data_IF_696171130404
#
_entry.id   IF_696171130404
#
_cell.length_a   1.000
_cell.length_b   1.000
_cell.length_c   1.000
_cell.angle_alpha   90.00
_cell.angle_beta   90.00
_cell.angle_gamma   90.00
#
_symmetry.space_group_name_H-M   'P 1'
#
loop_
_entity.id
_entity.type
_entity.pdbx_description
1 polymer ?
#
# COMPACT_ATOMS: atom_id res chain seq x y z
N UNK A 1 -17.49 -3.06 -10.02
CA UNK A 1 -17.45 -3.80 -8.67
C UNK A 1 -18.42 -4.88 -8.87
N UNK A 2 -19.43 -5.04 -9.10
CA UNK A 2 -20.59 -6.20 -9.08
C UNK A 2 -19.53 -7.37 -10.02
N UNK A 3 -19.32 -6.72 -11.34
CA UNK A 3 -18.30 -8.20 -12.19
C UNK A 3 -17.02 -8.15 -11.36
N UNK A 4 -16.33 -7.83 -10.36
CA UNK A 4 -15.33 -8.16 -10.04
C UNK A 4 -15.73 -8.83 -8.62
N UNK A 5 -16.71 -8.17 -8.34
CA UNK A 5 -17.61 -9.33 -7.03
C UNK A 5 -17.82 -10.52 -6.89
N UNK A 6 -18.67 -10.63 -8.37
CA UNK A 6 -18.96 -12.14 -9.25
C UNK A 6 -17.89 -12.96 -9.22
N UNK A 7 -16.84 -12.55 -9.63
CA UNK A 7 -15.73 -13.12 -9.88
C UNK A 7 -15.09 -13.93 -8.82
N UNK A 8 -14.78 -13.09 -8.14
CA UNK A 8 -14.75 -13.76 -6.00
C UNK A 8 -15.45 -14.49 -5.89
N UNK A 9 -16.71 -14.90 -5.94
CA UNK A 9 -18.00 -15.49 -5.63
C UNK A 9 -17.79 -16.68 -5.93
N UNK A 10 -17.54 -16.55 -7.58
CA UNK A 10 -17.25 -18.35 -8.21
C UNK A 10 -15.59 -18.95 -7.83
N UNK A 11 -15.18 -17.99 -7.01
CA UNK A 11 -13.17 -18.22 -7.00
C UNK A 11 -13.21 -18.82 -5.09
N UNK A 12 -14.58 -18.56 -4.76
CA UNK A 12 -14.71 -18.89 -3.47
C UNK A 12 -14.28 -18.53 -2.64
N UNK A 13 -13.48 -17.04 -2.77
CA UNK A 13 -12.46 -16.27 -1.64
C UNK A 13 -12.63 -16.32 -0.87
N UNK A 14 -12.12 -16.61 1.18
CA UNK A 14 -12.59 -15.98 2.15
C UNK A 14 -12.90 -14.62 2.15
N UNK A 15 -14.34 -14.10 2.32
CA UNK A 15 -14.23 -12.76 2.61
C UNK A 15 -14.02 -12.26 3.92
N UNK A 16 -14.13 -10.85 4.15
CA UNK A 16 -13.73 -10.10 4.86
C UNK A 16 -15.04 -9.28 5.01
N UNK A 17 -15.20 -8.50 4.06
CA UNK A 17 -16.61 -7.62 4.15
C UNK A 17 -17.70 -8.87 3.81
N UNK A 18 -19.07 -8.41 4.27
CA UNK A 18 -20.36 -8.96 4.10
C UNK A 18 -20.76 -8.73 2.47
N UNK A 19 -20.43 -7.90 1.88
CA UNK A 19 -21.12 -7.33 0.96
C UNK A 19 -20.16 -6.08 0.05
N UNK A 20 -19.59 -5.77 -0.88
CA UNK A 20 -19.16 -4.60 -1.15
C UNK A 20 -20.56 -3.60 -0.60
N UNK A 21 -19.30 -2.37 0.12
CA UNK A 21 -19.83 -1.45 0.76
C UNK A 21 -19.41 -0.14 -0.13
N UNK A 22 -20.16 0.67 0.48
CA UNK A 22 -19.96 1.78 -0.35
C UNK A 22 -20.26 3.34 1.17
N UNK A 23 -18.85 3.93 0.81
CA UNK A 23 -18.72 4.74 1.61
C UNK A 23 -19.64 6.16 1.73
N UNK A 24 -20.37 6.06 2.99
CA UNK A 24 -21.29 6.95 3.28
C UNK A 24 -21.37 8.50 2.27
N UNK A 25 -22.28 9.06 1.78
CA UNK A 25 -22.10 10.68 1.36
C UNK A 25 -21.76 11.95 2.57
N UNK A 26 -21.83 11.53 3.57
CA UNK A 26 -21.47 12.56 4.71
C UNK A 26 -19.79 12.58 4.88
N UNK A 27 -19.30 11.58 4.25
CA UNK A 27 -17.71 11.54 4.16
C UNK A 27 -17.13 12.34 3.04
N UNK A 28 -16.72 13.64 2.97
CA UNK A 28 -16.76 14.33 2.11
C UNK A 28 -15.45 13.49 1.09
N UNK A 29 -14.53 13.02 1.82
CA UNK A 29 -13.17 12.83 1.04
C UNK A 29 -13.45 11.39 0.24
N UNK A 30 -14.28 10.23 1.52
CA UNK A 30 -14.10 9.00 0.65
C UNK A 30 -15.65 8.59 0.05
N UNK A 31 -16.46 9.62 0.36
CA UNK A 31 -17.69 9.60 0.01
C UNK A 31 -18.20 8.84 -1.45
N UNK A 32 -19.56 7.83 -1.44
CA UNK A 32 -19.32 7.18 -2.85
C UNK A 32 -18.44 5.68 -3.51
N UNK A 33 -17.24 5.86 -2.62
CA UNK A 33 -16.33 5.23 -3.25
C UNK A 33 -16.64 3.34 -2.68
N UNK A 34 -16.72 2.63 -3.59
CA UNK A 34 -17.31 1.75 -2.91
C UNK A 34 -15.91 0.68 -3.07
N UNK A 35 -15.72 -0.82 -1.85
CA UNK A 35 -14.94 -1.30 -1.60
C UNK A 35 -15.26 -2.54 -0.97
N UNK A 36 -14.60 -3.78 -1.43
CA UNK A 36 -14.60 -5.04 -0.75
C UNK A 36 -13.40 -5.86 -0.37
N UNK A 37 -13.57 -6.13 0.56
CA UNK A 37 -12.61 -6.94 1.51
C UNK A 37 -12.47 -8.50 1.34
N UNK A 38 -11.33 -9.33 0.82
CA UNK A 38 -11.22 -10.13 0.86
C UNK A 38 -9.80 -11.27 1.07
N UNK A 39 -9.70 -12.26 1.75
CA UNK A 39 -8.33 -12.57 1.86
C UNK A 39 -8.16 -13.66 0.24
N UNK A 40 -6.83 -13.43 0.53
CA UNK A 40 -6.07 -14.43 -0.62
C UNK A 40 -6.04 -16.27 0.44
N UNK A 41 -5.55 -17.10 -0.45
CA UNK A 41 -5.45 -18.53 0.18
C UNK A 41 -4.53 -18.36 1.59
N UNK A 42 -3.51 -17.97 1.26
CA UNK A 42 -2.52 -17.54 2.46
C UNK A 42 -2.86 -16.65 3.84
N UNK A 43 -4.53 -15.92 3.32
CA UNK A 43 -5.06 -15.21 4.39
C UNK A 43 -4.60 -13.48 4.38
N UNK A 44 -3.61 -13.27 3.35
CA UNK A 44 -3.45 -11.88 3.84
C UNK A 44 -4.53 -10.93 2.90
N UNK A 45 -4.92 -9.43 3.44
CA UNK A 45 -5.88 -8.92 3.29
C UNK A 45 -5.77 -8.47 1.38
N UNK A 46 -7.21 -8.71 0.57
CA UNK A 46 -6.74 -8.18 -1.13
C UNK A 46 -8.00 -6.79 -0.69
N UNK A 47 -7.50 -6.28 -1.47
CA UNK A 47 -9.34 -5.08 -1.45
C UNK A 47 -9.58 -4.76 -3.19
N UNK A 48 -11.11 -5.08 -3.23
CA UNK A 48 -11.06 -4.44 -4.63
C UNK A 48 -11.95 -3.06 -4.27
N UNK A 49 -11.46 -1.65 -5.30
CA UNK A 49 -11.69 -0.82 -4.91
C UNK A 49 -12.55 -0.12 -6.20
N UNK A 50 -13.47 0.45 -6.04
CA UNK A 50 -13.96 1.55 -7.27
C UNK A 50 -14.71 2.66 -6.73
N UNK A 51 -13.84 3.45 -7.74
CA UNK A 51 -13.73 5.51 -7.52
C UNK A 51 -15.08 5.55 -8.07
N UNK A 52 -16.24 6.46 -7.98
CA UNK A 52 -17.55 7.40 -8.37
C UNK A 52 -16.40 7.90 -9.19
N UNK A 53 -17.30 9.34 -10.17
CA UNK A 53 -16.72 9.83 -11.12
C UNK A 53 -16.51 11.54 -9.77
N UNK A 54 -15.23 11.56 -10.67
CA UNK A 54 -14.47 12.75 -9.15
C UNK A 54 -14.19 12.06 -8.70
N UNK A 55 -14.13 11.21 -8.16
CA UNK A 55 -13.13 10.30 -6.80
C UNK A 55 -11.82 9.61 -7.82
N UNK A 56 -10.42 9.23 -7.00
CA UNK A 56 -9.93 8.83 -6.97
C UNK A 56 -8.86 9.52 -7.96
N UNK A 57 -7.59 8.79 -8.73
CA UNK A 57 -6.56 9.09 -9.75
C UNK A 57 -7.21 9.03 -11.24
N UNK A 58 -7.43 10.24 -11.93
CA UNK A 58 -7.77 10.26 -13.19
C UNK A 58 -7.21 9.22 -14.18
N UNK A 59 -6.42 8.21 -14.01
CA UNK A 59 -6.29 6.85 -14.61
C UNK A 59 -7.62 6.05 -14.55
N UNK A 60 -8.12 5.65 -13.39
CA UNK A 60 -9.10 4.85 -13.39
C UNK A 60 -10.50 5.62 -13.89
N UNK A 61 -10.39 6.80 -13.97
CA UNK A 61 -11.94 6.97 -14.84
C UNK A 61 -11.98 7.21 -16.57
N UNK A 62 -10.57 6.47 -16.75
CA UNK A 62 -10.63 6.17 -18.36
C UNK A 62 -11.25 4.99 -18.71
N UNK A 63 -12.37 5.36 -19.70
CA UNK A 63 -12.87 4.12 -20.15
C UNK A 63 -12.26 2.93 -20.25
N UNK A 64 -12.85 1.79 -20.10
CA UNK A 64 -12.34 0.24 -19.95
C UNK A 64 -13.17 -0.91 -20.33
N UNK A 65 -12.80 -1.75 -21.04
CA UNK A 65 -13.87 -2.64 -21.20
C UNK A 65 -13.07 -4.00 -19.91
N UNK A 66 -11.73 -3.74 -19.52
CA UNK A 66 -11.01 -4.68 -18.05
C UNK A 66 -11.90 -4.94 -17.31
N UNK A 67 -12.02 -6.22 -16.45
CA UNK A 67 -12.31 -5.86 -15.10
C UNK A 67 -11.65 -5.13 -14.12
N UNK A 68 -10.67 -5.40 -13.99
CA UNK A 68 -9.56 -4.80 -12.97
C UNK A 68 -8.72 -3.48 -14.02
N UNK A 69 -8.71 -2.59 -13.62
CA UNK A 69 -7.90 -1.58 -13.99
C UNK A 69 -6.12 -1.93 -13.58
N UNK A 70 -6.19 -1.83 -12.29
CA UNK A 70 -4.60 -2.18 -12.15
C UNK A 70 -4.62 -2.20 -10.73
N UNK A 71 -3.39 -2.00 -9.45
CA UNK A 71 -3.15 -1.81 -8.18
C UNK A 71 -3.23 -0.39 -8.06
N UNK A 72 -3.58 0.36 -6.80
CA UNK A 72 -4.39 1.58 -6.95
C UNK A 72 -3.35 1.85 -5.58
N UNK A 73 -3.19 1.06 -4.37
CA UNK A 73 -2.16 1.15 -3.25
C UNK A 73 -1.79 -0.02 -2.66
N UNK A 74 -1.30 -0.25 -1.51
CA UNK A 74 -1.19 -1.12 -0.70
C UNK A 74 -1.03 -0.40 0.77
N UNK A 75 -1.99 -0.48 1.61
CA UNK A 75 -2.51 -0.30 2.87
C UNK A 75 -1.71 -1.21 4.04
N UNK A 76 -1.11 -0.21 4.75
CA UNK A 76 -0.44 -0.89 6.11
C UNK A 76 -1.31 -0.17 7.05
N UNK A 77 -1.24 -0.93 8.27
CA UNK A 77 -1.57 -0.15 9.54
C UNK A 77 -0.43 0.34 10.18
N UNK A 78 -0.82 1.51 10.82
CA UNK A 78 0.18 1.98 11.72
C UNK A 78 -0.39 2.31 13.39
N UNK A 79 0.44 2.43 14.08
CA UNK A 79 0.45 3.32 15.60
C UNK A 79 -0.27 4.77 15.64
N UNK A 80 0.14 5.14 14.54
CA UNK A 80 0.50 6.40 14.76
C UNK A 80 0.71 7.50 13.38
N UNK A 81 -0.51 7.82 12.59
CA UNK A 81 -0.54 8.36 11.68
C UNK A 81 0.53 9.63 11.07
N UNK A 82 0.86 10.95 12.47
CA UNK A 82 1.47 11.69 12.84
C UNK A 82 3.18 11.07 12.43
N UNK A 83 3.65 10.05 13.59
CA UNK A 83 5.00 9.53 13.08
C UNK A 83 5.34 8.76 11.63
N UNK A 84 4.31 8.12 11.11
CA UNK A 84 4.50 7.41 10.01
C UNK A 84 4.67 8.82 8.33
N UNK A 85 3.72 9.85 8.91
CA UNK A 85 4.06 10.82 8.23
C UNK A 85 5.57 11.37 7.98
N UNK A 86 5.95 11.65 9.42
CA UNK A 86 7.46 12.02 10.07
C UNK A 86 8.60 11.71 9.18
N UNK A 87 8.30 10.12 9.17
CA UNK A 87 8.90 9.49 8.06
C UNK A 87 8.76 9.30 6.70
N UNK A 88 7.55 9.06 6.23
CA UNK A 88 7.27 9.01 4.87
C UNK A 88 7.22 10.50 4.15
N UNK A 89 7.19 11.36 4.65
CA UNK A 89 7.38 12.85 4.23
C UNK A 89 8.37 13.67 3.79
N UNK A 90 8.95 13.46 5.51
CA UNK A 90 9.98 14.56 5.91
C UNK A 90 11.08 13.81 5.88
N UNK A 91 11.26 11.81 5.76
CA UNK A 91 12.76 11.29 5.43
C UNK A 91 12.39 10.96 4.34
N UNK A 92 11.39 10.47 3.52
CA UNK A 92 11.36 9.86 2.36
C UNK A 92 10.29 10.74 1.37
N UNK A 93 10.20 11.67 1.24
CA UNK A 93 10.17 12.48 0.49
C UNK A 93 8.46 12.13 -0.46
N UNK A 94 8.09 11.49 0.07
CA UNK A 94 6.44 10.97 0.02
C UNK A 94 5.70 12.46 0.23
N UNK A 95 4.70 12.50 -0.88
CA UNK A 95 3.46 14.10 -0.48
C UNK A 95 2.27 13.11 0.31
N UNK A 96 1.64 13.24 1.14
CA UNK A 96 0.52 13.34 0.79
C UNK A 96 -0.74 13.54 0.18
N UNK A 97 -0.96 12.58 -0.15
CA UNK A 97 -2.29 13.05 -1.41
C UNK A 97 -4.10 13.18 -0.86
N UNK A 98 -4.18 12.62 0.20
CA UNK A 98 -5.73 12.51 1.14
C UNK A 98 -5.49 12.00 2.66
N UNK A 99 -6.36 12.28 2.94
CA UNK A 99 -6.56 11.79 4.49
C UNK A 99 -8.58 11.83 4.40
N UNK A 100 -9.05 10.64 4.94
CA UNK A 100 -10.46 10.87 5.48
C UNK A 100 -10.33 10.08 6.99
N UNK A 101 -11.48 10.18 7.86
CA UNK A 101 -12.13 9.56 8.33
C UNK A 101 -12.78 8.73 8.09
N UNK A 102 -12.63 7.33 8.29
CA UNK A 102 -13.76 6.22 7.95
C UNK A 102 -14.35 5.30 9.45
N UNK A 103 -15.85 5.46 9.75
CA UNK A 103 -16.14 5.11 10.54
C UNK A 103 -17.85 5.01 10.12
N UNK A 104 -18.77 4.15 11.15
CA UNK A 104 -20.03 3.77 11.50
C UNK A 104 -19.61 2.39 10.32
N UNK A 105 -21.17 2.12 10.38
CA UNK A 105 -21.64 0.77 9.64
C UNK A 105 -21.43 0.23 8.44
N UNK A 106 -21.14 1.21 7.26
CA UNK A 106 -20.16 0.89 6.06
C UNK A 106 -18.62 0.24 6.57
N UNK A 107 -18.21 1.13 6.96
CA UNK A 107 -16.76 0.64 7.08
C UNK A 107 -16.55 -0.56 8.71
N UNK A 108 -17.38 -0.75 9.68
CA UNK A 108 -17.53 -1.90 10.22
C UNK A 108 -17.61 -3.09 8.90
N UNK A 109 -18.50 -2.89 8.37
CA UNK A 109 -18.84 -3.96 7.62
C UNK A 109 -17.73 -4.29 6.44
N UNK A 110 -17.26 -3.05 5.82
CA UNK A 110 -15.82 -3.14 5.13
C UNK A 110 -14.71 -4.07 5.72
N UNK A 111 -14.24 -3.77 6.79
CA UNK A 111 -13.15 -4.15 7.49
C UNK A 111 -13.44 -5.27 8.37
N UNK A 112 -14.64 -5.88 8.44
CA UNK A 112 -14.93 -6.49 9.19
C UNK A 112 -14.79 -6.94 11.10
N UNK A 113 -14.67 -5.53 11.04
CA UNK A 113 -14.08 -4.53 12.84
C UNK A 113 -15.14 -4.11 13.39
N UNK A 114 -15.53 -4.26 14.53
CA UNK A 114 -16.03 -3.62 15.20
C UNK A 114 -16.25 -2.38 15.95
N UNK A 115 -17.17 -1.92 15.68
CA UNK A 115 -17.00 -0.48 16.26
C UNK A 115 -15.84 1.06 15.30
N UNK A 116 -15.02 0.14 14.24
CA UNK A 116 -14.43 0.74 13.53
C UNK A 116 -14.40 2.50 13.34
N UNK A 117 -13.13 2.89 13.52
CA UNK A 117 -12.90 4.21 13.65
C UNK A 117 -11.36 3.94 13.18
N UNK A 118 -11.27 5.10 11.55
CA UNK A 118 -9.97 4.40 10.80
C UNK A 118 -9.54 6.24 10.24
N UNK A 119 -8.47 6.26 10.76
CA UNK A 119 -7.89 7.45 9.89
C UNK A 119 -6.83 7.08 8.62
N UNK A 120 -7.65 7.76 7.55
CA UNK A 120 -6.43 6.64 6.59
C UNK A 120 -6.04 8.35 6.13
N UNK A 121 -4.86 8.15 5.54
CA UNK A 121 -4.03 8.50 5.06
C UNK A 121 -3.14 8.13 3.92
N UNK A 122 -3.63 8.83 2.80
CA UNK A 122 -3.06 8.21 1.42
C UNK A 122 -1.67 9.33 1.08
N UNK A 123 -0.39 7.88 0.66
CA UNK A 123 0.91 8.63 0.55
C UNK A 123 0.98 8.50 -0.90
N UNK A 124 1.87 9.06 -1.68
CA UNK A 124 1.98 9.09 -2.61
C UNK A 124 3.78 9.32 -3.62
N UNK A 125 4.43 8.93 -4.45
CA UNK A 125 5.52 9.82 -5.16
C UNK A 125 4.91 10.00 -5.92
N UNK A 126 6.28 10.50 -7.19
CA UNK A 126 5.88 11.24 -8.60
C UNK A 126 5.06 9.83 -9.30
N UNK A 127 5.55 8.96 -9.36
CA UNK A 127 5.36 7.33 -10.24
C UNK A 127 4.83 6.33 -9.15
N UNK A 128 4.04 5.61 -9.91
CA UNK A 128 3.57 3.89 -9.24
C UNK A 128 2.42 3.70 -8.38
N UNK A 129 2.56 2.97 -7.76
CA UNK A 129 1.12 2.87 -6.57
C UNK A 129 1.25 3.80 -5.39
N UNK A 130 0.33 3.75 -4.80
CA UNK A 130 0.30 4.37 -3.24
C UNK A 130 0.91 3.78 -2.27
N UNK A 131 1.13 3.86 -1.01
CA UNK A 131 0.71 3.55 0.69
C UNK A 131 -0.04 4.18 1.23
N UNK A 132 -1.11 3.56 1.65
CA UNK A 132 -2.09 4.02 2.72
C UNK A 132 -2.17 3.57 3.94
N UNK A 133 -2.03 4.89 4.95
CA UNK A 133 -1.65 4.24 6.16
C UNK A 133 -3.06 4.09 6.88
N UNK A 134 -2.94 3.03 7.64
CA UNK A 134 -4.75 2.95 8.16
C UNK A 134 -4.51 2.99 10.00
N UNK A 135 -5.01 3.94 10.40
CA UNK A 135 -4.39 3.67 12.16
C UNK A 135 -6.03 4.20 12.47
N UNK A 136 -6.29 2.96 13.16
CA UNK A 136 -7.19 2.23 14.05
C UNK A 136 -7.42 3.79 15.01
N UNK A 137 -8.37 4.24 15.67
CA UNK A 137 -8.70 5.12 16.73
C UNK A 137 -9.49 4.06 17.16
N UNK A 138 -10.26 3.63 16.69
CA UNK A 138 -10.57 2.48 17.37
C UNK A 138 -11.51 1.00 16.96
N UNK A 139 -11.47 -0.28 17.12
CA UNK A 139 -10.16 -0.50 17.84
C UNK A 139 -8.88 -0.62 18.60
N UNK A 140 -8.59 -0.04 19.62
CA UNK A 140 -6.88 0.30 19.59
C UNK A 140 -6.20 -1.08 19.67
N UNK A 141 -6.69 -2.17 19.90
CA UNK A 141 -6.50 -3.03 20.05
C UNK A 141 -5.07 -3.74 19.03
N UNK A 142 -4.72 -3.32 17.99
CA UNK A 142 -3.74 -4.14 17.37
C UNK A 142 -2.48 -4.11 17.82
N UNK A 143 -1.92 -4.77 17.50
CA UNK A 143 -0.38 -5.82 17.55
C UNK A 143 0.02 -4.99 17.06
N UNK A 144 1.51 -4.97 17.26
CA UNK A 144 3.16 -4.85 17.01
C UNK A 144 3.66 -5.82 15.95
N UNK A 145 3.99 -5.38 14.36
CA UNK A 145 5.17 -6.57 14.46
C UNK A 145 5.64 -7.83 15.19
N UNK A 146 5.43 -9.27 14.70
CA UNK A 146 6.26 -9.90 15.73
C UNK A 146 7.39 -9.33 15.90
N UNK A 147 7.93 -9.39 16.56
CA UNK A 147 9.68 -9.27 17.10
C UNK A 147 10.96 -10.16 16.14
N UNK A 148 10.47 -11.13 16.24
CA UNK A 148 10.66 -12.81 16.24
C UNK A 148 10.70 -13.05 14.22
N UNK A 149 9.70 -11.91 13.84
CA UNK A 149 9.67 -12.35 12.17
C UNK A 149 10.50 -12.90 11.46
N UNK A 150 10.24 -14.14 10.50
CA UNK A 150 11.18 -14.01 10.01
C UNK A 150 11.65 -13.95 8.53
N UNK A 151 12.59 -13.88 7.59
CA UNK A 151 12.49 -13.67 6.19
C UNK A 151 11.60 -14.57 5.14
N UNK A 152 11.55 -15.80 5.65
CA UNK A 152 10.74 -16.94 5.31
C UNK A 152 9.54 -17.07 5.65
N UNK A 153 8.63 -16.25 6.76
CA UNK A 153 7.15 -16.39 7.83
C UNK A 153 6.46 -15.98 6.21
N UNK A 154 5.32 -16.30 5.92
CA UNK A 154 4.12 -16.08 4.98
C UNK A 154 3.80 -14.92 5.59
N UNK A 155 3.39 -14.63 6.91
CA UNK A 155 3.62 -13.25 7.08
C UNK A 155 4.69 -12.20 6.64
N UNK A 156 5.59 -12.45 6.04
CA UNK A 156 6.59 -11.71 6.11
C UNK A 156 5.50 -10.61 4.52
N UNK A 157 6.04 -9.31 4.96
CA UNK A 157 5.27 -8.22 3.71
C UNK A 157 6.52 -7.75 3.25
N UNK A 158 6.69 -7.02 2.66
CA UNK A 158 8.16 -5.96 1.72
C UNK A 158 7.11 -5.34 0.99
N UNK A 159 7.55 -3.69 1.41
CA UNK A 159 6.90 -2.59 0.08
C UNK A 159 8.06 -2.47 -0.69
N UNK A 160 8.53 -2.72 -1.89
CA UNK A 160 9.53 -2.52 -3.14
C UNK A 160 9.80 -0.28 -3.33
N UNK A 161 10.41 -0.18 -2.91
CA UNK A 161 10.76 1.49 -3.32
C UNK A 161 11.61 1.86 -4.66
N UNK A 162 11.34 2.07 -5.48
CA UNK A 162 12.72 2.50 -6.66
C UNK A 162 13.03 4.20 -6.01
N UNK A 163 14.02 4.21 -5.66
CA UNK A 163 15.30 5.41 -5.49
C UNK A 163 15.80 5.70 -6.46
N UNK A 164 15.54 7.46 -6.88
CA UNK A 164 15.53 8.58 -7.66
C UNK A 164 17.50 7.87 -7.80
N UNK A 165 17.80 7.78 -9.42
CA UNK A 165 19.26 7.76 -9.64
C UNK A 165 19.82 9.48 -8.71
N UNK A 166 21.18 9.52 -8.19
CA UNK A 166 21.51 10.33 -7.59
C UNK A 166 22.57 10.49 -6.42
N UNK A 167 23.99 10.85 -6.52
CA UNK A 167 24.29 10.71 -5.05
C UNK A 167 23.76 11.38 -3.74
N UNK A 168 22.68 12.69 -3.71
CA UNK A 168 21.80 12.90 -2.83
C UNK A 168 20.70 11.93 -2.26
N UNK A 169 20.15 10.93 -3.19
CA UNK A 169 19.39 10.32 -2.66
C UNK A 169 19.77 9.11 -2.38
N UNK A 170 20.97 8.69 -2.94
CA UNK A 170 21.63 7.37 -2.28
C UNK A 170 21.85 8.05 -0.95
N UNK A 171 22.85 8.94 -0.51
CA UNK A 171 23.55 9.12 0.45
C UNK A 171 22.11 9.75 1.47
N UNK A 172 21.15 10.46 1.09
CA UNK A 172 20.25 10.05 2.40
C UNK A 172 19.72 8.80 2.47
N UNK A 173 19.55 7.83 1.71
CA UNK A 173 19.05 6.22 1.98
C UNK A 173 20.36 5.27 3.04
N UNK A 174 21.43 5.74 2.99
CA UNK A 174 22.40 5.51 3.84
C UNK A 174 22.48 5.80 5.18
N UNK A 175 22.45 7.12 4.85
CA UNK A 175 22.47 7.82 6.56
C UNK A 175 21.31 7.43 7.25
N UNK A 176 19.78 7.16 6.66
CA UNK A 176 18.88 6.89 6.79
C UNK A 176 18.98 5.27 7.63
N UNK A 177 19.16 4.56 6.88
CA UNK A 177 19.13 3.06 6.84
C UNK A 177 20.60 2.43 7.54
N UNK A 178 21.47 3.35 8.01
CA UNK A 178 22.77 3.17 8.19
C UNK A 178 23.35 1.85 8.07
N UNK A 179 23.28 1.50 7.00
CA UNK A 179 23.58 0.17 6.41
C UNK A 179 23.97 0.52 4.93
N UNK A 180 24.85 -0.45 4.29
CA UNK A 180 25.31 0.08 2.80
C UNK A 180 24.17 -0.75 1.91
N UNK A 181 24.20 -0.27 0.47
CA UNK A 181 23.61 -0.62 -0.70
C UNK A 181 24.69 -2.20 -0.77
N UNK A 182 23.47 -3.18 -0.84
CA UNK A 182 23.67 -4.69 -1.07
C UNK A 182 23.50 -5.28 -2.79
N UNK A 183 24.32 -5.46 -3.49
CA UNK A 183 24.49 -5.77 -4.62
C UNK A 183 23.92 -6.79 -4.79
N UNK A 184 22.67 -7.24 -5.52
CA UNK A 184 21.93 -8.06 -5.97
C UNK A 184 21.76 -8.46 -7.35
N UNK A 185 22.19 -10.22 -7.94
CA UNK A 185 22.80 -10.15 -9.13
C UNK A 185 21.82 -10.18 -10.09
N UNK A 186 21.08 -10.30 -11.13
CA UNK A 186 19.97 -10.33 -11.40
C UNK A 186 20.40 -11.36 -13.15
N UNK A 187 19.78 -12.69 -13.30
CA UNK A 187 20.01 -13.16 -14.26
C UNK A 187 19.89 -12.65 -15.52
N UNK A 188 19.10 -11.27 -15.83
CA UNK A 188 19.25 -10.94 -17.06
C UNK A 188 20.21 -9.77 -17.08
N UNK A 189 21.33 -9.71 -16.26
CA UNK A 189 22.25 -8.86 -16.12
C UNK A 189 21.98 -6.95 -15.71
N UNK A 190 20.54 -6.93 -15.34
CA UNK A 190 20.25 -6.22 -14.59
C UNK A 190 20.88 -5.94 -12.93
N UNK A 191 22.05 -5.85 -12.86
CA UNK A 191 22.82 -5.52 -11.41
C UNK A 191 21.61 -4.31 -10.54
N UNK A 192 21.14 -4.98 -9.67
CA UNK A 192 20.39 -3.77 -9.07
C UNK A 192 21.26 -3.67 -7.67
N UNK A 193 21.00 -2.77 -6.79
CA UNK A 193 21.05 -2.47 -5.75
C UNK A 193 19.90 -2.55 -4.60
N UNK A 194 20.07 -3.06 -3.45
CA UNK A 194 19.14 -2.85 -2.27
C UNK A 194 19.51 -2.68 -1.00
N UNK A 195 18.53 -1.88 -0.11
CA UNK A 195 18.70 -1.44 1.46
C UNK A 195 17.35 -1.90 1.76
N UNK A 196 17.60 -2.62 2.90
CA UNK A 196 16.96 -2.91 3.91
C UNK A 196 16.42 -1.66 5.03
N UNK A 197 15.30 -1.25 5.32
CA UNK A 197 14.90 -0.50 5.92
C UNK A 197 13.25 -0.62 6.76
N UNK A 198 13.17 -0.27 8.09
CA UNK A 198 11.60 -0.51 8.92
C UNK A 198 11.05 1.23 8.81
N UNK A 199 10.07 1.06 8.83
CA UNK A 199 9.12 2.44 9.20
C UNK A 199 8.61 2.25 10.70
N UNK A 200 8.14 3.11 11.37
CA UNK A 200 8.49 3.16 12.78
C UNK A 200 7.36 2.30 12.92
N UNK A 201 6.56 1.49 12.32
CA UNK A 201 5.82 0.63 13.14
C UNK A 201 6.28 -1.10 12.71
N UNK A 202 7.75 -0.88 11.54
CA UNK A 202 8.31 -2.44 11.45
C UNK A 202 8.17 -2.59 10.30
N UNK A 203 7.15 -1.84 9.20
CA UNK A 203 7.06 -2.54 8.21
C UNK A 203 8.35 -1.82 7.07
N UNK A 204 8.59 -3.34 6.43
CA UNK A 204 10.26 -3.70 5.94
C UNK A 204 9.32 -2.75 4.55
N UNK A 205 10.35 -1.74 4.11
CA UNK A 205 11.21 -1.52 2.82
C UNK A 205 11.74 -1.78 2.11
N UNK A 206 11.61 -2.18 0.94
CA UNK A 206 12.71 -2.80 -0.19
C UNK A 206 13.74 -1.26 -0.83
N UNK A 207 14.21 -0.75 -0.60
CA UNK A 207 15.11 0.22 -1.46
C UNK A 207 15.72 -0.30 -1.96
N UNK A 208 15.45 0.09 -4.07
CA UNK A 208 16.13 -0.54 -4.68
C UNK A 208 16.86 0.96 -6.12
N UNK A 209 17.77 0.68 -5.77
CA UNK A 209 18.65 0.94 -6.88
C UNK A 209 18.82 0.49 -8.43
N UNK A 210 18.54 1.06 -9.05
CA UNK A 210 19.05 0.28 -10.32
C UNK A 210 20.64 0.53 -11.15
N UNK A 211 21.05 -0.19 -11.39
CA UNK A 211 22.40 0.21 -12.44
C UNK A 211 22.01 0.72 -13.25
N UNK A 212 22.75 1.50 -14.16
CA UNK A 212 22.72 2.41 -15.30
C UNK A 212 22.55 1.71 -16.69
N UNK A 213 21.19 1.51 -17.27
CA UNK A 213 21.19 0.17 -18.67
C UNK A 213 22.07 0.45 -19.51
N UNK A 214 23.38 -0.18 -18.98
CA UNK A 214 24.05 -0.55 -20.68
C UNK A 214 23.08 -1.07 -21.61
N UNK A 215 22.68 0.23 -22.52
CA UNK A 215 22.33 -0.15 -23.86
C UNK A 215 22.74 -1.46 -24.58
N UNK A 216 22.18 -2.18 -24.96
CA UNK A 216 22.40 -3.70 -25.64
C UNK A 216 23.99 -3.35 -26.61
N UNK A 217 24.94 -3.55 -26.53
CA UNK A 217 25.96 -3.47 -27.75
C UNK A 217 25.64 -4.14 -29.07
N UNK A 218 24.89 -3.52 -30.31
CA UNK A 218 24.53 -4.06 -31.24
C UNK A 218 25.70 -4.65 -31.93
N UNK A 219 25.61 -5.91 -32.28
CA UNK A 219 26.84 -6.74 -32.84
C UNK A 219 26.48 -6.29 -34.63
#
# INVERSE_FOLDING_TARGET
MNEAYDRLKVAHVSFVSNVPQTLPAWNTDAGGISAFYFRDPDGHYLELIHFPSGKGQPKWQKPSTKTFLGIDHTAIAVSDTNKSIAFYRDDLHFRVAGSSENYGEEQEHLSGVFNAHVLITSLRTESGIGIELLDYVTPTSGRPIPSNLRVTDVARWQIPLEVAPGPESVNAIEDLSRTHWIKLPARDGTDRQAVWIRDPDGHLLELIKRGAHMEPVKQ
#
